data_IF_260509380521
#
_entry.id   IF_260509380521
#
_cell.length_a   1.000
_cell.length_b   1.000
_cell.length_c   1.000
_cell.angle_alpha   90.00
_cell.angle_beta   90.00
_cell.angle_gamma   90.00
#
_symmetry.space_group_name_H-M   'P 1'
#
loop_
_entity.id
_entity.type
_entity.pdbx_description
1 polymer ?
#
# COMPACT_ATOMS: atom_id res chain seq x y z
N UNK A 1 -1.48 9.02 21.27
CA UNK A 1 -1.55 9.96 19.77
C UNK A 1 -2.18 8.56 18.51
N UNK A 2 -3.42 9.17 18.63
CA UNK A 2 -4.03 8.11 17.49
C UNK A 2 -3.55 7.75 16.24
N UNK A 3 -3.42 6.70 15.81
CA UNK A 3 -2.55 6.41 14.23
C UNK A 3 -3.32 6.08 13.24
N UNK A 4 -2.91 6.97 12.33
CA UNK A 4 -3.25 6.81 10.85
C UNK A 4 -2.89 5.88 10.26
N UNK A 5 -3.76 5.29 9.28
CA UNK A 5 -3.54 4.02 8.83
C UNK A 5 -4.10 4.16 7.46
N UNK A 6 -3.75 5.27 6.78
CA UNK A 6 -4.21 5.45 5.24
C UNK A 6 -4.37 7.08 5.13
N UNK A 7 -3.17 7.75 3.82
CA UNK A 7 -3.82 9.17 3.94
C UNK A 7 -5.34 9.76 3.97
N UNK A 8 -5.75 9.01 3.67
CA UNK A 8 -7.34 9.11 3.36
C UNK A 8 -8.05 8.99 5.11
N UNK A 9 -7.47 8.49 5.90
CA UNK A 9 -8.12 8.10 7.16
C UNK A 9 -9.44 7.84 7.43
N UNK A 10 -10.06 7.09 6.52
CA UNK A 10 -11.49 6.64 6.54
C UNK A 10 -12.45 6.83 7.49
N UNK A 11 -11.78 6.08 8.27
CA UNK A 11 -12.01 5.39 9.89
C UNK A 11 -12.14 6.58 10.81
N UNK A 12 -11.58 7.49 10.76
CA UNK A 12 -11.60 9.04 11.55
C UNK A 12 -13.10 9.51 10.87
N UNK A 13 -13.26 9.94 9.51
CA UNK A 13 -14.07 10.43 8.95
C UNK A 13 -15.52 9.59 9.16
N UNK A 14 -15.60 8.10 9.27
CA UNK A 14 -16.06 7.18 9.66
C UNK A 14 -17.26 7.75 11.02
N UNK A 15 -16.72 7.99 12.26
CA UNK A 15 -16.76 8.28 13.54
C UNK A 15 -17.26 9.31 13.86
N UNK A 16 -17.53 10.42 12.52
CA UNK A 16 -17.85 11.92 12.83
C UNK A 16 -19.41 12.18 11.96
N UNK A 17 -19.84 10.90 11.16
CA UNK A 17 -21.09 11.07 10.62
C UNK A 17 -21.76 9.61 10.88
N UNK A 18 -21.75 9.49 12.54
CA UNK A 18 -23.17 8.64 12.61
C UNK A 18 -24.74 8.70 12.23
N UNK A 19 -24.71 9.76 11.75
CA UNK A 19 -26.42 10.02 11.84
C UNK A 19 -26.68 10.13 10.41
N UNK A 20 -25.91 10.17 9.21
CA UNK A 20 -26.49 9.70 7.94
C UNK A 20 -26.75 8.98 7.15
N UNK A 21 -26.40 7.29 8.55
CA UNK A 21 -26.27 5.90 8.16
C UNK A 21 -28.05 5.57 7.24
N UNK A 22 -28.81 6.24 6.95
CA UNK A 22 -30.22 5.98 6.55
C UNK A 22 -30.40 4.71 5.03
N UNK A 23 -30.48 5.41 3.88
CA UNK A 23 -30.71 4.73 3.05
C UNK A 23 -30.10 5.72 1.39
N UNK A 24 -28.67 6.45 1.62
CA UNK A 24 -28.07 7.57 0.54
C UNK A 24 -26.81 6.46 0.40
N UNK A 25 -25.95 5.46 1.11
CA UNK A 25 -24.73 4.90 1.06
C UNK A 25 -25.37 3.42 0.46
N UNK A 26 -25.92 3.15 -0.19
CA UNK A 26 -26.56 2.09 -1.29
C UNK A 26 -26.32 2.63 -2.57
N UNK A 27 -25.64 3.24 -2.76
CA UNK A 27 -26.01 4.14 -4.35
C UNK A 27 -24.32 4.71 -4.71
N UNK A 28 -23.98 5.59 -3.45
CA UNK A 28 -22.23 5.83 -3.73
C UNK A 28 -21.36 5.25 -3.91
N UNK A 29 -21.13 5.10 -5.19
CA UNK A 29 -19.60 4.18 -5.72
C UNK A 29 -18.66 5.10 -5.11
N UNK A 30 -18.52 5.34 -3.90
CA UNK A 30 -17.10 6.15 -3.13
C UNK A 30 -15.96 5.38 -3.79
N UNK A 31 -15.18 5.80 -4.50
CA UNK A 31 -14.30 5.33 -5.46
C UNK A 31 -13.00 6.30 -5.15
N UNK A 32 -12.06 5.54 -4.26
CA UNK A 32 -11.06 6.53 -4.10
C UNK A 32 -9.46 5.87 -4.79
N UNK A 33 -9.08 7.05 -5.02
CA UNK A 33 -7.44 7.08 -5.25
C UNK A 33 -6.28 6.79 -4.84
N UNK A 34 -5.63 5.84 -4.94
CA UNK A 34 -4.21 5.66 -4.06
C UNK A 34 -3.04 5.86 -4.65
N UNK A 35 -1.96 6.49 -4.54
CA UNK A 35 -1.06 6.32 -5.16
C UNK A 35 0.59 5.90 -4.58
N UNK A 36 1.02 4.90 -5.31
CA UNK A 36 1.84 3.77 -4.41
C UNK A 36 3.43 4.76 -5.16
N UNK A 37 3.98 4.07 -4.05
CA UNK A 37 5.63 4.93 -4.37
C UNK A 37 6.43 3.64 -4.88
N UNK A 38 7.15 2.59 -5.96
CA UNK A 38 7.32 1.71 -5.86
C UNK A 38 9.43 1.94 -6.79
N UNK A 39 9.82 1.29 -6.77
CA UNK A 39 11.18 1.11 -7.61
C UNK A 39 11.27 1.29 -9.21
N UNK A 40 11.34 1.49 -9.51
CA UNK A 40 11.45 2.23 -10.98
C UNK A 40 11.70 0.42 -11.78
N UNK A 41 12.76 -0.04 -11.27
CA UNK A 41 13.05 -1.72 -11.77
C UNK A 41 11.86 -2.25 -11.67
N UNK A 42 11.14 -2.48 -10.60
CA UNK A 42 9.95 -3.00 -10.03
C UNK A 42 9.01 -2.90 -11.04
N UNK A 43 8.85 -1.67 -11.32
CA UNK A 43 7.69 -1.16 -11.85
C UNK A 43 7.27 -2.04 -12.94
N UNK A 44 8.95 -1.99 -13.69
CA UNK A 44 8.94 -2.40 -15.61
C UNK A 44 8.91 -4.12 -14.99
N UNK A 45 9.58 -4.77 -14.43
CA UNK A 45 9.25 -6.08 -14.19
C UNK A 45 7.45 -6.55 -14.25
N UNK A 46 7.15 -5.34 -13.03
CA UNK A 46 5.47 -5.86 -13.16
C UNK A 46 5.01 -5.79 -14.58
N UNK A 47 4.85 -4.78 -15.51
CA UNK A 47 4.89 -4.54 -16.68
C UNK A 47 4.98 -5.50 -18.02
N UNK A 48 6.18 -5.92 -17.55
CA UNK A 48 6.92 -6.94 -18.85
C UNK A 48 5.78 -8.24 -18.22
N UNK A 49 5.71 -8.36 -17.18
CA UNK A 49 4.94 -10.00 -16.47
C UNK A 49 3.61 -9.75 -16.81
N UNK A 50 2.72 -8.57 -17.19
CA UNK A 50 1.48 -8.23 -17.50
C UNK A 50 1.40 -8.67 -19.07
N UNK A 51 2.42 -8.03 -19.71
CA UNK A 51 2.64 -8.50 -21.08
C UNK A 51 2.95 -9.90 -21.27
N UNK A 52 4.07 -10.42 -20.75
CA UNK A 52 3.85 -11.97 -20.89
C UNK A 52 2.70 -12.66 -20.79
N UNK A 53 2.20 -12.46 -19.64
CA UNK A 53 0.43 -12.87 -19.76
C UNK A 53 -0.01 -12.77 -20.56
N UNK A 54 -0.27 -11.76 -21.51
CA UNK A 54 -0.93 -11.22 -21.93
C UNK A 54 -0.59 -12.12 -23.90
N UNK A 55 0.39 -12.29 -23.85
CA UNK A 55 0.85 -12.88 -25.28
C UNK A 55 0.82 -14.75 -24.57
N UNK A 56 1.28 -15.23 -23.85
CA UNK A 56 1.07 -16.51 -23.25
C UNK A 56 -0.47 -17.43 -23.57
N UNK A 57 -1.72 -16.50 -22.79
CA UNK A 57 -3.25 -16.13 -22.79
C UNK A 57 -3.81 -15.50 -23.13
N UNK A 58 -4.16 -15.95 -24.58
CA UNK A 58 -5.39 -15.44 -25.78
C UNK A 58 -6.74 -14.78 -24.79
N UNK A 59 -6.85 -15.80 -23.67
CA UNK A 59 -8.21 -15.48 -22.87
C UNK A 59 -7.99 -13.93 -21.69
N UNK A 60 -6.72 -13.50 -21.42
CA UNK A 60 -6.22 -12.25 -21.01
C UNK A 60 -6.97 -11.18 -21.30
N UNK A 61 -7.71 -10.42 -20.35
CA UNK A 61 -8.31 -9.35 -20.95
C UNK A 61 -7.68 -8.26 -21.31
N UNK A 62 -7.66 -8.21 -22.48
CA UNK A 62 -6.62 -6.58 -23.19
C UNK A 62 -6.62 -5.40 -21.89
N UNK A 63 -7.68 -5.15 -21.18
CA UNK A 63 -7.72 -4.44 -20.03
C UNK A 63 -6.94 -4.69 -18.52
N UNK A 64 -6.41 -5.87 -18.91
CA UNK A 64 -5.29 -6.27 -17.70
C UNK A 64 -3.92 -5.10 -17.29
N UNK A 65 -4.28 -4.26 -16.52
CA UNK A 65 -3.15 -3.71 -16.23
C UNK A 65 -2.70 -3.78 -14.74
N UNK A 66 -1.48 -3.21 -14.41
CA UNK A 66 -0.79 -3.15 -13.13
C UNK A 66 -2.04 -2.66 -11.86
N UNK A 67 -2.50 -2.02 -12.23
CA UNK A 67 -3.67 -1.24 -11.25
C UNK A 67 -4.92 -2.69 -10.79
N UNK A 68 -5.48 -3.52 -11.64
CA UNK A 68 -5.62 -5.11 -12.42
C UNK A 68 -4.70 -5.90 -10.81
N UNK A 69 -3.75 -5.45 -11.19
CA UNK A 69 -3.09 -7.05 -11.22
C UNK A 69 -2.77 -6.34 -9.16
N UNK A 70 -2.55 -5.00 -9.02
CA UNK A 70 -2.73 -4.79 -7.78
C UNK A 70 -3.69 -4.78 -6.83
N UNK A 71 -5.18 -4.46 -7.34
CA UNK A 71 -6.36 -5.22 -7.01
C UNK A 71 -6.25 -6.41 -6.33
N UNK A 72 -6.07 -7.35 -7.50
CA UNK A 72 -5.84 -9.20 -7.71
C UNK A 72 -5.13 -9.56 -6.05
N UNK A 73 -4.04 -8.95 -6.24
CA UNK A 73 -3.15 -8.85 -5.12
C UNK A 73 -3.75 -8.40 -3.85
N UNK A 74 -4.19 -7.36 -3.50
CA UNK A 74 -5.39 -7.07 -2.46
C UNK A 74 -6.25 -7.88 -1.78
N UNK A 75 -7.00 -7.94 -2.85
CA UNK A 75 -8.39 -9.02 -2.61
C UNK A 75 -7.92 -10.26 -1.63
N UNK A 76 -6.87 -11.15 -2.69
CA UNK A 76 -6.17 -12.36 -2.46
C UNK A 76 -5.87 -12.35 -1.15
N UNK A 77 -4.71 -11.06 -0.60
CA UNK A 77 -3.94 -11.08 0.77
C UNK A 77 -5.23 -10.79 1.94
N UNK A 78 -6.32 -10.05 1.60
CA UNK A 78 -7.34 -10.25 2.60
C UNK A 78 -8.52 -11.16 2.81
N UNK A 79 -8.44 -12.02 1.62
CA UNK A 79 -8.89 -13.34 1.70
C UNK A 79 -8.47 -13.98 2.40
N UNK A 80 -6.95 -14.41 2.17
CA UNK A 80 -6.22 -14.95 2.68
C UNK A 80 -6.33 -15.08 4.46
N UNK A 81 -6.30 -13.73 4.82
CA UNK A 81 -6.65 -13.08 6.15
C UNK A 81 -8.02 -13.30 7.00
N UNK A 82 -8.86 -13.22 6.17
CA UNK A 82 -10.17 -13.69 6.61
C UNK A 82 -10.30 -14.94 6.85
N UNK A 83 -9.86 -16.04 5.96
CA UNK A 83 -10.05 -16.99 6.18
C UNK A 83 -9.48 -17.95 6.90
N UNK A 84 -8.24 -16.88 8.25
CA UNK A 84 -7.77 -17.52 9.11
C UNK A 84 -6.54 -18.22 8.67
N UNK A 85 -6.03 -18.62 7.63
CA UNK A 85 -4.86 -18.72 7.10
C UNK A 85 -3.25 -18.06 7.69
N UNK A 86 -4.06 -17.11 7.68
CA UNK A 86 -2.48 -16.41 8.71
C UNK A 86 -2.98 -15.77 10.05
N UNK A 87 -2.72 -16.00 11.01
CA UNK A 87 -3.00 -15.46 12.03
C UNK A 87 -2.33 -13.81 12.62
N UNK A 88 -3.24 -13.23 13.18
CA UNK A 88 -2.81 -11.54 13.29
C UNK A 88 -1.36 -10.96 13.78
N UNK A 89 -0.73 -12.36 14.54
CA UNK A 89 0.82 -12.21 15.09
C UNK A 89 1.53 -12.52 13.60
N UNK A 90 1.79 -13.39 12.19
CA UNK A 90 2.11 -13.72 11.03
C UNK A 90 1.89 -12.57 9.99
N UNK A 91 0.55 -12.15 10.01
CA UNK A 91 0.35 -10.95 9.65
C UNK A 91 1.10 -9.62 9.75
N UNK A 92 1.46 -9.76 10.88
CA UNK A 92 1.95 -8.15 11.68
C UNK A 92 3.42 -8.80 11.59
N UNK A 93 4.31 -9.82 11.33
CA UNK A 93 5.47 -10.15 11.27
C UNK A 93 5.58 -10.13 9.44
N UNK A 94 4.91 -10.74 8.59
CA UNK A 94 4.88 -10.31 7.17
C UNK A 94 4.93 -9.15 6.79
N UNK A 95 3.93 -8.67 7.66
CA UNK A 95 4.37 -6.48 7.06
C UNK A 95 5.36 -5.98 7.67
N UNK A 96 5.49 -6.10 8.87
CA UNK A 96 7.10 -5.63 9.22
C UNK A 96 8.23 -6.15 8.57
N UNK A 97 8.17 -6.94 8.68
CA UNK A 97 9.40 -8.17 7.71
C UNK A 97 9.30 -7.17 6.44
N UNK A 98 8.37 -7.17 5.66
CA UNK A 98 8.13 -6.61 4.13
C UNK A 98 8.91 -4.84 4.27
N UNK A 99 8.24 -4.29 5.01
CA UNK A 99 8.52 -2.64 5.89
C UNK A 99 9.78 -2.75 5.58
N UNK A 100 10.55 -3.37 6.53
CA UNK A 100 11.93 -3.48 6.86
C UNK A 100 12.96 -3.78 5.36
N UNK A 101 12.44 -4.71 4.32
CA UNK A 101 13.35 -5.16 3.09
C UNK A 101 12.90 -4.03 2.22
N UNK A 102 11.57 -3.39 2.03
CA UNK A 102 11.23 -3.09 0.91
C UNK A 102 11.08 -1.89 1.09
N UNK A 103 10.58 -1.39 2.18
CA UNK A 103 10.07 0.56 2.75
C UNK A 103 11.53 1.20 3.17
N UNK A 104 12.43 0.33 3.39
CA UNK A 104 13.50 0.67 4.44
C UNK A 104 14.31 2.55 3.22
N UNK A 105 13.87 2.62 2.50
CA UNK A 105 14.67 3.67 1.81
C UNK A 105 13.54 4.75 2.28
N UNK A 106 12.34 4.89 2.15
CA UNK A 106 11.38 5.71 2.64
C UNK A 106 11.46 6.01 3.76
N UNK A 107 12.13 5.37 5.08
CA UNK A 107 12.70 6.01 6.09
C UNK A 107 12.87 7.51 6.28
N UNK A 108 11.76 8.56 5.99
CA UNK A 108 12.10 9.66 6.46
C UNK A 108 12.52 9.88 8.35
N UNK A 109 14.03 9.98 8.49
CA UNK A 109 14.80 10.77 9.50
C UNK A 109 14.37 11.84 9.74
N UNK A 110 13.33 12.13 10.39
CA UNK A 110 12.98 13.36 11.35
C UNK A 110 13.71 14.06 11.94
N UNK A 111 14.78 15.22 11.53
CA UNK A 111 15.50 15.63 12.14
C UNK A 111 15.29 17.25 11.93
N UNK A 112 15.45 17.68 13.52
CA UNK A 112 15.33 18.63 14.00
C UNK A 112 16.38 19.66 13.79
N UNK A 113 16.07 20.53 12.56
CA UNK A 113 17.56 21.07 12.62
C UNK A 113 16.60 22.79 13.12
N UNK A 114 18.06 22.67 14.37
CA UNK A 114 17.73 23.73 14.79
C UNK A 114 18.29 25.48 14.51
N UNK A 115 17.40 26.10 14.22
CA UNK A 115 17.72 27.17 13.85
C UNK A 115 18.08 28.32 14.70
N UNK A 116 18.65 29.37 14.69
CA UNK A 116 19.46 30.37 15.47
C UNK A 116 18.66 31.67 14.59
N UNK A 117 18.07 32.30 15.24
CA UNK A 117 17.16 33.45 14.81
C UNK A 117 17.88 34.60 15.82
N UNK A 118 18.50 35.53 14.77
CA UNK A 118 18.92 36.77 15.61
C UNK A 118 17.79 37.57 15.66
N UNK A 119 17.41 38.22 16.67
CA UNK A 119 16.18 38.79 17.58
C UNK A 119 16.83 40.03 17.40
N UNK A 120 17.72 40.70 17.83
CA UNK A 120 18.06 41.85 18.54
C UNK A 120 20.02 41.99 18.25
N UNK A 121 20.66 42.55 18.32
CA UNK A 121 22.33 42.93 18.31
C UNK A 121 22.80 41.87 19.26
N UNK A 122 22.70 41.32 20.49
CA UNK A 122 22.97 40.95 21.23
C UNK A 122 21.80 39.62 21.98
N UNK A 123 20.92 39.30 21.26
CA UNK A 123 20.15 38.59 21.23
C UNK A 123 19.17 37.26 20.16
N UNK A 124 19.68 36.30 19.85
CA UNK A 124 19.33 35.03 19.34
C UNK A 124 18.50 34.24 20.06
N UNK A 125 17.37 33.88 19.40
CA UNK A 125 16.14 32.75 19.73
C UNK A 125 16.08 32.08 18.53
N UNK A 126 16.62 30.28 19.47
CA UNK A 126 16.24 29.31 19.06
C UNK A 126 15.01 28.39 18.59
N UNK A 127 14.46 28.80 17.74
CA UNK A 127 13.48 28.29 16.68
C UNK A 127 14.17 27.02 16.38
N UNK A 128 12.91 25.78 16.69
CA UNK A 128 13.02 24.29 16.49
C UNK A 128 11.50 24.17 15.47
N UNK A 129 12.38 24.50 14.06
CA UNK A 129 11.45 23.89 12.49
C UNK A 129 11.21 22.44 12.35
N UNK A 130 10.39 21.86 12.77
CA UNK A 130 10.06 20.78 11.79
C UNK A 130 9.83 20.48 10.40
N UNK A 131 11.70 20.49 9.74
CA UNK A 131 11.67 19.97 8.24
C UNK A 131 12.02 18.47 8.54
N UNK A 132 11.05 18.13 7.66
CA UNK A 132 11.15 16.10 6.88
C UNK A 132 12.31 16.42 6.59
N UNK A 133 13.56 16.73 6.63
CA UNK A 133 14.29 15.81 5.49
C UNK A 133 14.38 14.44 5.28
N UNK A 134 14.00 14.14 3.86
CA UNK A 134 14.00 13.13 3.52
C UNK A 134 15.44 12.75 3.25
N UNK A 135 16.01 11.92 3.65
CA UNK A 135 17.92 11.13 3.75
C UNK A 135 17.38 10.27 2.66
N UNK A 136 17.44 11.20 1.19
CA UNK A 136 17.68 9.95 0.10
C UNK A 136 18.90 8.96 -0.10
N UNK A 137 18.81 7.87 0.61
CA UNK A 137 19.92 6.88 0.56
C UNK A 137 19.26 5.90 -0.64
N UNK A 138 20.52 6.59 -2.07
CA UNK A 138 20.30 6.09 -2.96
C UNK A 138 19.29 6.63 -4.19
N UNK A 139 19.80 7.15 -5.27
CA UNK A 139 18.90 7.43 -6.45
C UNK A 139 18.31 6.41 -7.00
N UNK A 140 17.34 5.67 -6.58
CA UNK A 140 16.49 4.78 -7.18
C UNK A 140 15.77 5.64 -8.00
N UNK A 141 15.29 5.53 -9.14
CA UNK A 141 14.45 5.86 -9.94
C UNK A 141 12.91 5.66 -8.77
N UNK A 142 12.20 6.22 -8.81
CA UNK A 142 10.66 5.69 -8.56
C UNK A 142 9.93 6.07 -8.96
N UNK A 143 8.57 5.01 -9.25
CA UNK A 143 7.94 5.14 -9.98
C UNK A 143 6.48 5.46 -9.20
N UNK A 144 5.39 6.02 -9.96
CA UNK A 144 4.42 5.99 -9.32
C UNK A 144 3.25 5.05 -9.76
N UNK A 145 2.52 4.57 -9.12
CA UNK A 145 1.32 3.74 -9.58
C UNK A 145 -0.18 4.38 -9.04
N UNK A 146 -0.90 5.21 -9.76
CA UNK A 146 -1.93 5.28 -9.29
C UNK A 146 -3.32 4.18 -9.44
N UNK A 147 -3.76 3.20 -8.63
CA UNK A 147 -4.84 2.39 -8.55
C UNK A 147 -6.12 3.12 -7.72
N UNK A 148 -6.91 2.40 -8.42
CA UNK A 148 -8.71 2.75 -8.05
C UNK A 148 -9.30 1.80 -7.33
N UNK A 149 -9.41 2.09 -5.85
CA UNK A 149 -10.38 1.12 -5.08
C UNK A 149 -11.17 1.85 -4.38
N UNK A 150 -12.16 0.97 -4.34
CA UNK A 150 -13.69 1.04 -3.56
C UNK A 150 -12.79 1.66 -2.30
N UNK A 151 -13.86 2.54 -1.63
CA UNK A 151 -13.28 2.77 -0.34
C UNK A 151 -13.87 1.68 0.77
N UNK A 152 -14.84 0.82 0.27
CA UNK A 152 -15.33 -0.38 1.41
C UNK A 152 -14.03 -1.31 1.56
N UNK A 153 -12.94 -1.49 0.52
CA UNK A 153 -11.63 -2.14 0.80
C UNK A 153 -10.62 -1.61 1.08
N UNK A 154 -10.84 -0.14 1.34
CA UNK A 154 -9.62 0.43 1.91
C UNK A 154 -9.78 0.28 3.51
N UNK A 155 -11.43 0.79 3.95
CA UNK A 155 -12.14 0.77 5.18
C UNK A 155 -11.87 -0.62 6.20
N UNK A 156 -11.66 -1.79 5.02
CA UNK A 156 -11.22 -3.41 5.33
C UNK A 156 -9.79 -3.53 5.58
N UNK A 157 -9.09 -3.11 4.89
CA UNK A 157 -7.94 -2.77 5.22
C UNK A 157 -7.30 -2.08 6.38
N UNK A 158 -7.82 -0.79 6.64
CA UNK A 158 -7.45 0.45 8.17
C UNK A 158 -8.11 -0.99 9.20
N UNK A 159 -9.31 -0.90 9.27
CA UNK A 159 -9.76 -2.04 10.37
C UNK A 159 -8.56 -3.86 10.30
N UNK A 160 -7.84 -3.90 9.31
CA UNK A 160 -6.87 -5.11 9.80
C UNK A 160 -5.93 -4.69 9.72
N UNK A 161 -5.60 -3.37 9.60
CA UNK A 161 -4.43 -2.82 9.97
C UNK A 161 -4.14 -2.06 11.54
N UNK A 162 -5.24 -1.33 12.15
CA UNK A 162 -5.56 -1.91 13.35
C UNK A 162 -5.83 -3.07 14.01
N UNK A 163 -6.45 -4.10 13.94
CA UNK A 163 -6.20 -5.25 14.27
C UNK A 163 -4.78 -6.29 14.76
N UNK A 164 -4.29 -5.97 13.73
CA UNK A 164 -2.69 -6.43 13.72
C UNK A 164 -1.88 -5.28 14.18
N UNK A 165 -1.78 -4.17 14.99
CA UNK A 165 -0.92 -3.06 15.29
C UNK A 165 -0.78 -3.08 16.47
N UNK A 166 -1.35 -4.21 17.46
CA UNK A 166 -0.74 -4.59 18.53
C UNK A 166 0.47 -5.46 18.77
N UNK A 167 0.74 -6.15 17.27
CA UNK A 167 1.75 -6.91 17.36
C UNK A 167 2.93 -6.45 16.75
N UNK A 168 2.95 -5.36 16.44
CA UNK A 168 4.01 -4.51 15.42
C UNK A 168 4.96 -3.23 16.02
N UNK A 169 4.73 -3.61 17.10
CA UNK A 169 5.91 -2.44 17.89
C UNK A 169 6.03 -1.51 17.65
N UNK A 170 4.96 -1.06 17.56
CA UNK A 170 5.03 0.77 17.58
C UNK A 170 5.26 1.06 15.98
N UNK A 171 5.79 -0.14 15.29
CA UNK A 171 6.06 0.80 13.82
C UNK A 171 4.18 1.01 13.22
N UNK A 172 4.24 2.22 12.64
CA UNK A 172 2.88 2.25 11.83
C UNK A 172 3.39 2.06 10.10
N UNK A 173 2.35 1.29 9.63
CA UNK A 173 1.88 0.34 8.00
C UNK A 173 0.83 1.45 7.51
N UNK A 174 0.74 1.85 6.80
CA UNK A 174 -0.39 2.01 6.14
C UNK A 174 -1.12 1.42 5.04
N UNK A 175 -1.95 1.60 4.47
CA UNK A 175 -2.69 0.73 3.03
C UNK A 175 -1.70 0.91 1.44
N UNK A 176 -1.21 1.74 1.86
CA UNK A 176 -0.55 2.23 0.79
C UNK A 176 0.80 1.29 0.53
N UNK A 177 1.56 1.22 2.09
CA UNK A 177 2.51 0.47 2.24
C UNK A 177 2.65 -1.33 2.32
N UNK A 178 1.47 -1.57 2.55
CA UNK A 178 0.94 -2.64 2.56
C UNK A 178 0.50 -3.06 1.12
N UNK A 179 0.02 -2.40 0.17
CA UNK A 179 -0.08 -2.55 -1.16
C UNK A 179 1.64 -2.77 -1.70
N UNK A 180 2.42 -1.91 -1.60
CA UNK A 180 3.61 -2.10 -1.76
C UNK A 180 4.03 -3.53 -1.69
N UNK A 181 4.25 -3.56 -0.10
CA UNK A 181 4.65 -4.62 0.51
C UNK A 181 4.22 -5.99 -0.62
N UNK A 182 2.93 -6.14 -0.59
CA UNK A 182 2.56 -6.94 -1.46
C UNK A 182 2.79 -7.28 -2.52
N UNK A 183 2.98 -6.16 -2.93
CA UNK A 183 3.47 -6.09 -4.49
C UNK A 183 4.92 -6.47 -5.10
N UNK A 184 5.85 -5.98 -3.90
CA UNK A 184 7.19 -5.98 -4.02
C UNK A 184 7.59 -7.91 -3.62
N UNK A 185 6.74 -8.18 -2.46
CA UNK A 185 7.40 -9.70 -2.58
C UNK A 185 6.35 -10.53 -3.58
N UNK A 186 5.60 -10.07 -4.28
CA UNK A 186 4.89 -11.03 -5.59
C UNK A 186 5.95 -10.59 -6.52
N UNK A 187 6.46 -9.70 -7.09
CA UNK A 187 7.87 -9.07 -8.00
C UNK A 187 8.80 -10.01 -7.72
N UNK A 188 9.01 -9.94 -6.28
CA UNK A 188 10.41 -10.89 -6.18
C UNK A 188 10.11 -12.47 -6.32
N UNK A 189 8.75 -12.74 -5.77
CA UNK A 189 8.83 -14.62 -6.38
C UNK A 189 8.90 -14.52 -7.77
N UNK A 190 7.92 -13.51 -8.49
CA UNK A 190 8.08 -13.62 -10.45
C UNK A 190 9.75 -13.80 -10.31
N UNK A 191 10.55 -12.71 -9.89
CA UNK A 191 12.13 -13.03 -10.43
C UNK A 191 12.66 -14.06 -10.16
N UNK A 192 12.20 -14.67 -9.03
CA UNK A 192 12.94 -16.15 -8.25
C UNK A 192 12.50 -17.36 -9.42
N UNK A 193 11.13 -17.40 -9.28
CA UNK A 193 11.13 -18.42 -10.22
C UNK A 193 10.62 -18.51 -11.37
N UNK A 194 10.35 -17.10 -11.96
CA UNK A 194 10.34 -16.62 -13.62
C UNK A 194 9.12 -16.76 -13.36
N UNK A 195 8.31 -16.64 -14.62
CA UNK A 195 7.11 -16.78 -14.96
C UNK A 195 6.93 -17.97 -14.90
N UNK A 196 6.10 -18.91 -13.89
CA UNK A 196 5.24 -19.67 -13.59
C UNK A 196 4.32 -20.14 -14.15
N UNK A 197 3.88 -20.74 -14.75
CA UNK A 197 2.59 -21.51 -15.35
C UNK A 197 1.76 -21.56 -14.62
N UNK A 198 1.59 -21.51 -13.10
CA UNK A 198 0.91 -21.98 -12.51
C UNK A 198 0.17 -20.64 -11.54
N UNK A 199 1.30 -19.66 -11.58
CA UNK A 199 0.94 -18.31 -10.86
C UNK A 199 -0.08 -17.94 -12.02
N UNK A 200 0.24 -17.96 -13.14
CA UNK A 200 -0.38 -16.90 -14.55
C UNK A 200 -1.81 -17.58 -14.70
N UNK A 201 -1.19 -18.53 -14.01
CA UNK A 201 -3.22 -19.52 -14.60
C UNK A 201 -3.84 -19.31 -13.05
N UNK A 202 -2.86 -18.48 -12.10
CA UNK A 202 -3.98 -18.00 -10.82
C UNK A 202 -4.38 -16.98 -11.17
N UNK A 203 -3.59 -16.29 -11.05
CA UNK A 203 -3.69 -14.54 -11.60
C UNK A 203 -5.18 -14.86 -12.50
N UNK A 204 -5.37 -15.45 -13.79
CA UNK A 204 -6.12 -15.57 -14.81
C UNK A 204 -7.54 -16.01 -14.11
N UNK A 205 -7.65 -17.00 -13.37
CA UNK A 205 -8.83 -17.25 -12.20
C UNK A 205 -8.97 -16.29 -11.50
N UNK A 206 -8.44 -15.81 -10.60
CA UNK A 206 -8.77 -14.58 -10.07
C UNK A 206 -9.56 -13.68 -10.82
N UNK A 207 -9.12 -13.38 -12.23
CA UNK A 207 -9.58 -12.14 -13.04
C UNK A 207 -11.53 -12.77 -13.41
N UNK A 208 -11.40 -13.87 -14.08
CA UNK A 208 -12.67 -14.64 -14.25
C UNK A 208 -13.47 -14.26 -13.37
N UNK A 209 -12.97 -14.32 -11.69
CA UNK A 209 -14.08 -14.36 -10.79
C UNK A 209 -14.41 -12.71 -10.25
N UNK A 210 -13.73 -12.09 -10.88
CA UNK A 210 -13.66 -10.97 -10.95
C UNK A 210 -14.93 -9.98 -12.12
N UNK A 211 -15.13 -10.46 -12.98
CA UNK A 211 -15.84 -10.06 -14.26
C UNK A 211 -17.33 -10.93 -14.20
N UNK A 212 -17.76 -12.22 -13.11
CA UNK A 212 -18.56 -12.26 -12.37
C UNK A 212 -19.44 -11.50 -11.68
N UNK A 213 -18.68 -10.73 -10.96
CA UNK A 213 -19.23 -9.92 -9.60
C UNK A 213 -19.09 -8.81 -9.41
#
# INVERSE_FOLDING_TARGET
MQKSFSRLNLLRQSYLSPFKKGISQWLQLDIANLTLSVPYYDYLRGQVFIDDIKTVYEECPDSFDLAALLSLLHDDFLYHTKKGSRNHQQTAQYLCYGQRQYLAYQTVTKREKQTLKRVNEHTFVMSFEEEEEIEEKEDRDLAEITIRLKESKIQRTEILLYDVSPYMNDQVITVEDMLVIVYLDFIEKVKQEGNNDKVMKSILRGLEFYKMN
#
